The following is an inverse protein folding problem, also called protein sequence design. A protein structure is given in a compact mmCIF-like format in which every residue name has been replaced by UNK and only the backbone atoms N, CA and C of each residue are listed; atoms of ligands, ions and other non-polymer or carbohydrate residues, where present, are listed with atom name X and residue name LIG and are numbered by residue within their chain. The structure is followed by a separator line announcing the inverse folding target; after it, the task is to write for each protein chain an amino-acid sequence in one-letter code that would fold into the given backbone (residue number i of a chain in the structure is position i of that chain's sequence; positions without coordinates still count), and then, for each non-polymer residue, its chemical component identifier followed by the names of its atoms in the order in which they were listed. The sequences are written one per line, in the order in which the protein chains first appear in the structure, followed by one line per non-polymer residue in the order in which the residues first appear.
data_IF_181176453369
#
_entry.id   IF_181176453369
#
_cell.length_a   1.000
_cell.length_b   1.000
_cell.length_c   1.000
_cell.angle_alpha   90.00
_cell.angle_beta   90.00
_cell.angle_gamma   90.00
#
_symmetry.space_group_name_H-M   'P 1'
#
loop_
_entity.id
_entity.type
_entity.pdbx_description
1 polymer ?
#
# COMPACT_ATOMS: atom_id res chain seq x y z
N UNK A 1 -12.38 -15.34 -22.44
CA UNK A 1 -10.57 -15.98 -21.35
C UNK A 1 -10.53 -15.19 -20.25
N UNK A 2 -10.35 -16.25 -19.04
CA UNK A 2 -9.94 -15.95 -17.92
C UNK A 2 -8.31 -14.92 -18.04
N UNK A 3 -8.45 -13.99 -16.73
CA UNK A 3 -7.15 -13.21 -16.72
C UNK A 3 -6.52 -13.79 -15.83
N UNK A 4 -5.11 -14.08 -16.23
CA UNK A 4 -3.69 -14.45 -15.40
C UNK A 4 -3.93 -13.69 -14.21
N UNK A 5 -4.08 -14.07 -12.55
CA UNK A 5 -3.75 -13.34 -11.20
C UNK A 5 -2.82 -12.68 -11.43
N UNK A 6 -2.87 -11.69 -10.43
CA UNK A 6 -1.79 -10.67 -10.43
C UNK A 6 -0.88 -11.28 -9.14
N UNK A 7 -1.66 -11.83 -8.35
CA UNK A 7 -0.55 -12.53 -6.81
C UNK A 7 -1.53 -13.48 -6.59
N UNK A 8 -0.99 -14.68 -6.43
CA UNK A 8 -1.81 -15.95 -6.06
C UNK A 8 -0.64 -16.32 -4.36
N UNK A 9 -1.66 -16.47 -3.18
CA UNK A 9 -1.24 -17.21 -2.53
C UNK A 9 -1.77 -18.53 -2.24
N UNK A 10 -1.05 -19.49 -2.15
CA UNK A 10 -1.09 -21.11 -1.69
C UNK A 10 -0.81 -21.48 -0.54
N UNK A 11 -2.00 -21.83 0.51
CA UNK A 11 -1.20 -22.63 1.73
C UNK A 11 -0.29 -21.60 2.54
N UNK A 12 -0.61 -20.67 2.36
CA UNK A 12 0.17 -19.92 3.30
C UNK A 12 0.14 -20.08 5.07
N UNK A 13 1.11 -20.75 5.47
CA UNK A 13 1.46 -20.29 6.97
C UNK A 13 2.12 -19.87 7.30
N UNK A 14 1.68 -18.90 8.44
CA UNK A 14 2.95 -18.01 9.55
C UNK A 14 2.64 -18.12 11.00
N UNK A 15 3.54 -18.28 11.67
CA UNK A 15 3.67 -18.57 13.12
C UNK A 15 4.21 -16.64 13.45
N UNK A 16 3.79 -16.13 14.43
CA UNK A 16 4.52 -15.22 15.42
C UNK A 16 3.81 -15.59 16.74
N UNK A 17 5.25 -15.79 17.28
CA UNK A 17 5.68 -15.58 18.72
C UNK A 17 5.33 -17.16 19.19
N UNK A 18 5.27 -17.98 18.73
CA UNK A 18 4.85 -19.50 18.52
C UNK A 18 3.35 -20.26 17.96
N UNK A 19 2.53 -18.75 18.11
CA UNK A 19 0.97 -19.07 17.53
C UNK A 19 0.59 -18.78 16.33
N UNK A 20 0.34 -19.93 15.64
CA UNK A 20 -0.01 -19.69 14.24
C UNK A 20 -0.95 -18.51 13.75
N UNK A 21 -0.55 -17.67 13.20
CA UNK A 21 -1.54 -16.44 12.93
C UNK A 21 -2.70 -16.51 11.81
N UNK A 22 -1.81 -17.72 10.69
CA UNK A 22 -2.42 -18.18 9.80
C UNK A 22 -2.18 -19.72 9.24
N UNK A 23 -3.02 -20.44 9.02
CA UNK A 23 -3.31 -21.34 8.61
C UNK A 23 -3.47 -21.88 6.97
N UNK A 24 -2.78 -22.56 6.66
CA UNK A 24 -3.09 -23.22 5.17
C UNK A 24 -3.98 -22.09 3.97
N UNK A 25 -3.94 -20.63 4.35
CA UNK A 25 -4.46 -19.72 3.75
C UNK A 25 -3.89 -19.63 2.32
N UNK A 26 -5.20 -19.05 1.32
CA UNK A 26 -5.83 -19.42 -0.27
C UNK A 26 -5.93 -18.14 -0.37
N UNK A 27 -5.07 -17.22 -1.33
CA UNK A 27 -5.77 -15.55 -1.93
C UNK A 27 -5.29 -15.52 -3.25
N UNK A 28 -6.22 -15.15 -3.82
CA UNK A 28 -5.85 -14.80 -5.68
C UNK A 28 -6.63 -13.63 -5.72
N UNK A 29 -5.65 -12.62 -6.22
CA UNK A 29 -6.11 -11.46 -6.81
C UNK A 29 -6.06 -11.05 -7.96
N UNK A 30 -7.05 -10.83 -8.65
CA UNK A 30 -6.98 -10.93 -10.16
C UNK A 30 -6.94 -9.22 -10.49
N UNK A 31 -6.76 -8.66 -11.67
CA UNK A 31 -6.91 -7.31 -11.98
C UNK A 31 -8.23 -6.38 -11.90
N UNK A 32 -7.86 -5.76 -11.14
CA UNK A 32 -9.12 -4.69 -10.84
C UNK A 32 -9.80 -5.13 -9.51
N UNK A 33 -9.52 -6.01 -8.59
CA UNK A 33 -10.21 -6.41 -7.32
C UNK A 33 -9.82 -5.50 -6.59
N UNK A 34 -10.90 -5.14 -5.49
CA UNK A 34 -11.30 -4.73 -4.44
C UNK A 34 -10.71 -5.47 -3.06
N UNK A 35 -10.01 -5.54 -2.47
CA UNK A 35 -10.30 -6.58 -1.14
C UNK A 35 -9.73 -5.41 0.33
N UNK A 36 -11.11 -5.50 1.28
CA UNK A 36 -10.44 -5.29 2.61
C UNK A 36 -10.17 -6.10 3.42
N UNK A 37 -9.08 -6.34 4.61
CA UNK A 37 -8.90 -7.19 5.13
C UNK A 37 -9.00 -6.15 6.24
N UNK A 38 -10.22 -6.71 7.17
CA UNK A 38 -10.49 -6.09 8.56
C UNK A 38 -10.44 -7.25 9.40
N UNK A 39 -10.37 -6.72 10.57
CA UNK A 39 -9.96 -7.56 12.09
C UNK A 39 -9.36 -7.31 12.68
N UNK A 40 -9.47 -7.71 14.06
CA UNK A 40 -8.58 -6.60 15.05
C UNK A 40 -6.79 -6.89 15.08
N UNK A 41 -6.38 -5.74 15.42
CA UNK A 41 -5.28 -5.52 16.01
C UNK A 41 -4.26 -6.73 16.24
N UNK A 42 -3.35 -7.20 15.91
CA UNK A 42 -2.73 -8.10 15.91
C UNK A 42 -3.32 -9.53 15.59
N UNK A 43 -3.93 -9.53 14.52
CA UNK A 43 -4.68 -10.83 13.72
C UNK A 43 -3.58 -10.93 12.61
N UNK A 44 -2.66 -10.32 12.34
CA UNK A 44 -1.36 -10.59 11.34
C UNK A 44 -1.90 -10.16 9.83
N UNK A 45 -2.77 -8.92 10.01
CA UNK A 45 -2.96 -8.38 8.71
C UNK A 45 -1.89 -7.87 7.97
N UNK A 46 -1.13 -7.19 8.59
CA UNK A 46 -0.38 -6.11 8.07
C UNK A 46 1.13 -7.29 8.12
N UNK A 47 1.15 -8.23 8.60
CA UNK A 47 2.18 -9.59 8.14
C UNK A 47 1.65 -10.07 6.65
N UNK A 48 0.84 -10.82 6.68
CA UNK A 48 -0.11 -10.68 5.64
C UNK A 48 0.11 -10.13 4.51
N UNK A 49 0.08 -8.93 4.53
CA UNK A 49 0.18 -7.77 4.04
C UNK A 49 1.94 -7.87 3.09
N UNK A 50 2.78 -7.85 4.69
CA UNK A 50 3.96 -7.91 3.77
C UNK A 50 4.82 -9.07 2.91
N UNK A 51 3.88 -10.59 3.37
CA UNK A 51 3.79 -11.56 2.71
C UNK A 51 3.69 -11.09 1.17
N UNK A 52 2.40 -10.38 0.68
CA UNK A 52 1.80 -10.40 -0.54
C UNK A 52 2.76 -9.10 -1.04
N UNK A 53 3.46 -8.25 -0.37
CA UNK A 53 4.49 -7.75 -1.01
C UNK A 53 6.27 -7.96 -1.44
N UNK A 54 6.21 -9.14 -0.45
CA UNK A 54 7.71 -9.93 -1.38
C UNK A 54 8.52 -9.46 0.06
N UNK A 55 7.94 -8.68 0.97
CA UNK A 55 9.02 -8.73 2.08
C UNK A 55 9.07 -9.17 3.26
N UNK A 56 8.24 -11.07 3.17
CA UNK A 56 8.58 -11.21 4.40
C UNK A 56 8.12 -12.83 3.84
N UNK A 57 8.83 -13.79 3.93
CA UNK A 57 8.82 -15.08 3.22
C UNK A 57 7.93 -15.79 4.63
N UNK A 58 6.76 -16.69 3.98
CA UNK A 58 5.39 -17.30 5.23
C UNK A 58 6.53 -19.04 5.23
N UNK A 59 6.29 -19.24 6.51
CA UNK A 59 6.76 -20.71 6.67
C UNK A 59 6.91 -21.97 6.23
N UNK A 60 5.44 -21.20 5.40
CA UNK A 60 4.80 -22.57 4.73
C UNK A 60 4.07 -22.36 3.24
N UNK A 61 3.67 -23.02 2.42
CA UNK A 61 3.23 -22.26 1.02
C UNK A 61 3.93 -21.27 0.05
N UNK A 62 3.52 -20.86 -0.74
CA UNK A 62 3.79 -20.38 -1.86
C UNK A 62 3.26 -18.72 -2.53
N UNK A 63 3.79 -17.92 -2.83
CA UNK A 63 3.62 -16.59 -3.14
C UNK A 63 4.27 -16.98 -4.61
N UNK A 64 3.17 -16.64 -5.68
CA UNK A 64 3.29 -16.59 -6.98
C UNK A 64 2.76 -15.07 -7.26
N UNK A 65 3.73 -14.54 -8.18
CA UNK A 65 3.39 -13.54 -8.76
C UNK A 65 3.70 -13.25 -10.36
N UNK A 66 2.55 -13.00 -11.13
CA UNK A 66 2.61 -12.98 -12.08
C UNK A 66 4.00 -12.26 -13.07
N UNK A 67 4.78 -12.61 -13.53
CA UNK A 67 5.63 -11.75 -14.00
C UNK A 67 5.37 -10.20 -15.16
N UNK A 68 6.03 -9.76 -14.46
CA UNK A 68 5.74 -7.92 -14.90
C UNK A 68 4.45 -7.31 -14.49
N UNK A 69 4.18 -8.29 -13.34
CA UNK A 69 3.04 -7.06 -12.45
C UNK A 69 3.59 -6.45 -11.41
N UNK A 70 3.61 -4.75 -11.43
CA UNK A 70 4.01 -4.09 -10.49
C UNK A 70 3.02 -4.18 -9.48
N UNK A 71 3.86 -4.59 -8.33
CA UNK A 71 3.27 -3.86 -6.94
C UNK A 71 3.80 -2.67 -6.02
N UNK A 72 3.06 -2.33 -5.54
CA UNK A 72 3.33 -1.22 -4.39
C UNK A 72 2.79 -1.42 -3.62
N UNK A 73 3.69 -1.13 -2.44
CA UNK A 73 3.07 -0.94 -0.94
C UNK A 73 3.51 0.23 -0.59
N UNK A 74 2.53 0.73 0.67
CA UNK A 74 2.54 1.83 1.63
C UNK A 74 3.28 1.56 3.25
N UNK A 75 4.60 1.45 3.07
CA UNK A 75 5.39 1.43 4.66
C UNK A 75 4.28 2.35 5.10
N UNK A 76 4.40 1.50 6.78
CA UNK A 76 4.01 2.47 8.16
C UNK A 76 5.20 3.36 8.32
N UNK A 77 6.21 3.10 8.02
CA UNK A 77 7.40 3.88 8.52
C UNK A 77 8.62 3.90 7.37
N UNK A 78 8.52 4.98 6.22
CA UNK A 78 9.33 5.16 5.11
C UNK A 78 10.53 5.56 5.94
N UNK A 79 11.45 4.73 4.60
CA UNK A 79 12.88 5.48 4.78
C UNK A 79 13.10 6.41 3.96
N UNK A 80 13.02 7.58 3.93
CA UNK A 80 12.96 9.09 3.14
C UNK A 80 14.79 9.36 3.07
N UNK A 81 15.42 8.79 4.03
CA UNK A 81 16.46 9.39 4.12
C UNK A 81 17.41 9.78 3.28
N UNK A 82 17.09 9.28 1.90
CA UNK A 82 17.82 8.99 0.57
C UNK A 82 17.37 10.26 -0.09
N UNK A 83 16.33 11.17 0.50
CA UNK A 83 15.83 12.17 -0.38
C UNK A 83 15.59 13.86 0.52
N UNK A 84 15.79 14.95 -0.34
CA UNK A 84 15.74 16.25 -0.16
C UNK A 84 14.25 16.40 0.69
N UNK A 85 13.42 16.63 -0.15
CA UNK A 85 11.93 17.09 0.01
C UNK A 85 10.91 15.67 0.10
N UNK A 86 9.64 15.96 0.56
CA UNK A 86 8.54 15.18 0.21
C UNK A 86 8.29 14.65 -0.90
N UNK A 87 8.66 15.90 -1.86
CA UNK A 87 8.20 15.45 -3.29
C UNK A 87 8.77 14.65 -3.60
N UNK A 88 10.12 15.05 -4.05
CA UNK A 88 11.45 13.95 -4.22
C UNK A 88 11.12 12.75 -3.95
N UNK A 89 10.77 12.36 -2.72
CA UNK A 89 10.29 11.00 -2.49
C UNK A 89 8.96 10.42 -3.24
N UNK A 90 8.35 11.50 -3.40
CA UNK A 90 6.84 11.14 -4.16
C UNK A 90 6.99 11.02 -5.37
N UNK A 91 7.93 11.47 -6.01
CA UNK A 91 7.95 11.79 -7.82
C UNK A 91 9.56 10.19 -8.20
N UNK A 92 10.20 10.11 -6.76
CA UNK A 92 10.98 9.49 -7.48
C UNK A 92 10.91 8.28 -8.63
N UNK A 93 9.36 7.54 -8.75
CA UNK A 93 9.74 6.71 -9.78
C UNK A 93 9.10 6.82 -10.79
N UNK A 94 8.22 8.31 -10.88
CA UNK A 94 7.52 8.69 -11.71
C UNK A 94 8.56 9.19 -13.47
N UNK A 95 7.51 8.82 -14.12
CA UNK A 95 8.64 9.03 -15.23
C UNK A 95 9.02 11.00 -15.58
N UNK A 96 10.12 11.41 -16.16
CA UNK A 96 9.75 13.04 -16.47
C UNK A 96 8.55 13.16 -17.54
N UNK A 97 8.05 14.66 -16.61
CA UNK A 97 6.70 14.94 -16.82
C UNK A 97 5.72 14.94 -15.95
N UNK A 98 5.66 14.00 -15.40
CA UNK A 98 4.43 13.50 -14.91
C UNK A 98 4.30 13.56 -13.23
N UNK A 99 5.31 14.62 -13.25
CA UNK A 99 5.48 15.34 -11.34
C UNK A 99 4.18 16.26 -10.67
N UNK A 100 3.58 16.31 -11.53
CA UNK A 100 2.09 17.16 -11.56
C UNK A 100 1.12 15.88 -11.33
N UNK A 101 1.37 14.48 -10.80
CA UNK A 101 0.31 13.60 -10.30
C UNK A 101 0.56 13.84 -8.82
N UNK A 102 2.14 14.14 -8.44
CA UNK A 102 2.06 14.37 -7.09
C UNK A 102 2.13 15.35 -6.58
N UNK A 103 1.55 16.53 -7.25
CA UNK A 103 1.34 17.63 -6.68
C UNK A 103 -0.33 18.04 -6.49
N UNK A 104 -0.87 16.68 -7.39
CA UNK A 104 -2.33 16.50 -7.38
C UNK A 104 -2.40 15.84 -5.78
N UNK A 105 -1.95 14.93 -5.75
CA UNK A 105 -2.45 13.68 -4.55
C UNK A 105 -1.93 14.71 -3.74
N UNK A 106 -0.20 15.80 -3.30
CA UNK A 106 -0.40 16.47 -2.43
C UNK A 106 -1.27 17.39 -2.18
N UNK A 107 -1.93 17.71 -3.04
CA UNK A 107 -3.33 19.12 -2.74
C UNK A 107 -4.36 17.83 -1.85
N UNK A 108 -4.77 17.18 -2.71
CA UNK A 108 -5.75 16.15 -1.65
C UNK A 108 -5.06 15.87 -0.45
N UNK A 109 -4.28 14.97 -0.48
CA UNK A 109 -3.70 14.54 1.30
C UNK A 109 -3.26 15.71 1.55
N UNK A 110 -3.25 16.69 1.52
CA UNK A 110 -2.89 17.93 2.46
C UNK A 110 -1.43 17.92 2.54
N UNK A 111 -0.36 18.16 2.39
CA UNK A 111 1.14 17.85 2.40
C UNK A 111 1.78 19.10 1.45
N UNK A 112 3.13 19.80 1.59
CA UNK A 112 3.86 20.43 1.03
C UNK A 112 4.86 19.49 0.44
N UNK A 113 4.77 19.42 -1.25
CA UNK A 113 5.84 18.62 -1.71
C UNK A 113 7.59 19.54 -1.14
N UNK A 114 7.62 20.42 -1.35
CA UNK A 114 8.79 21.41 -0.42
C UNK A 114 8.87 20.95 0.53
N UNK A 115 8.29 20.57 1.55
CA UNK A 115 8.94 20.08 2.88
C UNK A 115 9.91 19.41 3.28
N UNK A 116 10.89 19.91 4.03
CA UNK A 116 11.95 18.49 3.72
C UNK A 116 11.82 17.60 4.90
N UNK A 117 12.60 16.50 4.18
CA UNK A 117 12.35 15.41 4.82
C UNK A 117 12.76 15.20 6.54
N UNK A 118 13.64 16.05 6.27
CA UNK A 118 14.41 16.34 7.88
C UNK A 118 13.74 16.70 8.75
N UNK A 119 12.62 17.88 8.50
CA UNK A 119 11.30 18.52 9.73
C UNK A 119 9.78 17.70 9.59
N UNK A 120 9.98 16.76 8.21
CA UNK A 120 8.46 16.43 8.32
C UNK A 120 7.97 16.09 9.24
N UNK A 121 6.75 16.20 9.84
CA UNK A 121 5.88 15.21 10.82
C UNK A 121 6.09 13.13 10.67
N UNK A 122 5.99 12.42 10.89
CA UNK A 122 5.52 11.53 10.92
C UNK A 122 4.12 11.40 9.85
N UNK A 123 2.95 11.79 10.07
CA UNK A 123 1.61 11.94 9.48
C UNK A 123 2.10 13.14 8.03
N UNK A 124 3.17 13.29 7.83
CA UNK A 124 3.48 13.80 6.39
C UNK A 124 3.97 13.19 5.62
N UNK A 125 5.03 12.70 6.21
CA UNK A 125 5.50 11.30 5.82
C UNK A 125 4.96 9.88 5.04
N UNK A 126 4.32 9.70 5.89
CA UNK A 126 3.11 9.02 5.41
C UNK A 126 1.93 9.40 4.21
N UNK A 127 2.02 10.49 4.61
CA UNK A 127 0.58 11.55 3.25
C UNK A 127 1.74 11.16 2.25
N UNK A 128 3.08 11.51 1.91
CA UNK A 128 3.67 11.49 1.21
C UNK A 128 4.22 10.15 0.71
N UNK A 129 3.87 9.18 1.38
CA UNK A 129 3.94 7.57 0.98
C UNK A 129 2.93 7.03 0.24
N UNK A 130 1.93 7.40 0.72
CA UNK A 130 0.54 7.68 -0.04
C UNK A 130 0.35 8.19 -1.71
N UNK A 131 0.84 8.84 -1.04
CA UNK A 131 0.98 10.47 -2.67
C UNK A 131 2.09 9.44 -3.34
N UNK A 132 3.14 8.87 -3.20
CA UNK A 132 3.61 8.24 -4.12
C UNK A 132 3.07 7.06 -4.61
N UNK A 133 2.38 6.20 -4.09
CA UNK A 133 1.90 5.50 -4.35
C UNK A 133 0.75 5.43 -5.62
N UNK A 134 -0.21 6.44 -5.07
CA UNK A 134 -1.21 6.77 -5.87
C UNK A 134 -1.04 7.61 -7.29
N UNK A 135 0.23 8.06 -6.62
CA UNK A 135 0.67 8.57 -8.23
C UNK A 135 1.52 7.88 -9.20
N UNK A 136 2.16 6.59 -8.81
CA UNK A 136 2.70 5.53 -9.19
C UNK A 136 1.57 4.79 -9.99
N UNK A 137 0.58 4.21 -9.40
CA UNK A 137 -0.86 3.85 -9.77
C UNK A 137 -0.19 2.25 -10.69
N UNK A 138 0.33 1.41 -9.46
CA UNK A 138 1.06 0.18 -9.59
C UNK A 138 -0.06 -0.90 -9.91
N UNK A 139 0.00 -2.07 -10.78
CA UNK A 139 -1.17 -2.88 -10.97
C UNK A 139 -1.91 -3.41 -10.01
N UNK A 140 -1.06 -3.49 -9.05
CA UNK A 140 -1.42 -4.07 -7.26
C UNK A 140 -1.12 -2.96 -6.39
N UNK A 141 -1.58 -2.35 -5.69
CA UNK A 141 -1.72 -1.77 -4.27
C UNK A 141 -2.30 -2.11 -2.67
N UNK A 142 -0.84 -2.22 -1.89
CA UNK A 142 -0.62 -2.77 -1.00
C UNK A 142 -1.28 -1.30 0.25
N UNK A 143 -1.83 -1.59 0.64
CA UNK A 143 -2.14 0.05 1.55
C UNK A 143 -2.59 -0.44 2.85
N UNK A 144 -1.69 -0.01 3.80
CA UNK A 144 -2.01 -0.52 5.16
C UNK A 144 -2.48 0.51 6.06
N UNK A 145 -3.62 0.44 6.68
CA UNK A 145 -4.61 1.73 7.27
C UNK A 145 -4.22 2.81 6.84
N UNK A 146 -4.44 3.26 5.60
CA UNK A 146 -4.29 4.20 4.65
C UNK A 146 -4.68 6.05 5.21
N UNK A 147 -6.12 5.78 5.85
CA UNK A 147 -6.66 6.45 6.15
C UNK A 147 -6.08 7.29 7.85
N UNK A 148 -5.33 6.79 8.41
CA UNK A 148 -4.80 6.80 9.21
C UNK A 148 -4.09 8.53 9.49
N UNK A 149 -4.54 8.98 10.07
CA UNK A 149 -3.92 10.56 10.57
C UNK A 149 -4.09 11.57 9.54
N UNK A 150 -5.18 11.07 8.70
CA UNK A 150 -5.75 11.87 7.74
C UNK A 150 -7.38 12.34 8.03
N UNK A 151 -7.28 14.17 7.84
CA UNK A 151 -8.78 14.17 7.97
C UNK A 151 -9.90 13.90 7.25
N UNK A 152 -11.07 14.58 7.10
CA UNK A 152 -12.46 14.05 6.38
C UNK A 152 -11.80 14.27 5.39
N UNK A 153 -11.49 15.53 4.54
CA UNK A 153 -11.33 15.95 3.57
C UNK A 153 -9.98 15.20 2.49
N UNK A 154 -9.13 14.78 3.64
CA UNK A 154 -8.33 13.77 2.94
C UNK A 154 -8.79 12.32 2.62
N UNK A 155 -9.77 11.88 3.31
CA UNK A 155 -10.41 10.33 3.14
C UNK A 155 -10.97 10.51 2.05
N UNK A 156 -12.11 11.88 2.15
CA UNK A 156 -13.11 11.62 0.73
C UNK A 156 -12.19 12.03 -0.42
N UNK A 157 -11.12 12.68 -0.71
CA UNK A 157 -10.40 12.46 -1.56
C UNK A 157 -9.43 11.07 -1.94
N UNK A 158 -9.24 10.62 -1.06
CA UNK A 158 -8.95 9.05 -1.12
C UNK A 158 -9.50 8.12 -1.69
N UNK A 159 -11.46 7.73 -0.97
CA UNK A 159 -11.82 7.57 -0.90
C UNK A 159 -12.38 7.46 -2.84
N UNK A 160 -12.20 8.70 -3.58
CA UNK A 160 -12.74 9.01 -4.63
C UNK A 160 -11.48 8.59 -5.71
N UNK A 161 -10.48 8.82 -5.44
CA UNK A 161 -9.23 8.23 -6.55
C UNK A 161 -9.02 6.71 -6.06
N UNK A 162 -9.26 5.74 -5.00
CA UNK A 162 -9.39 4.19 -4.97
C UNK A 162 -10.59 4.01 -6.03
N UNK A 163 -11.69 4.70 -6.16
CA UNK A 163 -13.21 4.56 -6.55
C UNK A 163 -13.16 4.92 -8.33
N UNK A 164 -12.06 5.88 -8.81
CA UNK A 164 -11.47 5.85 -10.17
C UNK A 164 -10.45 5.19 -10.45
N UNK A 165 -9.55 4.02 -9.68
CA UNK A 165 -8.18 3.62 -9.77
C UNK A 165 -8.86 2.38 -10.68
N UNK A 166 -7.80 2.21 -11.77
CA UNK A 166 -7.82 1.00 -12.42
C UNK A 166 -7.03 -0.26 -11.66
N UNK A 167 -6.19 -0.06 -10.59
CA UNK A 167 -5.25 -0.74 -10.07
C UNK A 167 -6.40 -1.32 -9.20
N UNK A 168 -5.52 -3.02 -8.91
CA UNK A 168 -6.51 -3.64 -7.91
C UNK A 168 -5.43 -3.17 -6.64
N UNK A 169 -6.79 -3.50 -5.23
CA UNK A 169 -5.71 -3.09 -3.75
C UNK A 169 -6.11 -3.86 -2.91
N UNK A 170 -5.58 -3.71 -2.18
CA UNK A 170 -5.96 -4.91 -0.85
C UNK A 170 -5.83 -3.48 0.21
N UNK A 171 -6.25 -3.11 1.18
CA UNK A 171 -6.47 -2.53 1.84
C UNK A 171 -6.72 -2.90 3.45
N UNK A 172 -6.12 -2.57 4.13
CA UNK A 172 -6.18 -2.85 6.12
C UNK A 172 -6.98 -1.95 6.38
N UNK A 173 -8.27 -2.22 7.27
CA UNK A 173 -8.97 -1.14 7.81
C UNK A 173 -9.06 -2.18 9.40
N UNK A 174 -8.80 -0.50 10.06
CA UNK A 174 -9.73 -1.30 11.48
C UNK A 174 -11.05 -1.43 11.45
N UNK A 175 -11.76 -3.08 12.21
CA UNK A 175 -12.93 -2.99 12.78
C UNK A 175 -13.20 -1.87 13.56
N UNK A 176 -13.71 -0.94 13.38
CA UNK A 176 -14.07 0.24 14.45
C UNK A 176 -15.76 -0.78 15.00
N UNK A 177 -15.45 -1.64 15.62
CA UNK A 177 -16.65 -2.13 17.05
C UNK A 177 -17.67 -0.70 17.37
#
# INVERSE_FOLDING_TARGET
MARAPLLQLSGISLTFGGDPVFSSLDLVIQPGDRIALVGRNGSGKSTLMKVMAGLQEPDRGLRSLTPGTAVGYMEQDPDLSAFETLGDFAAATLPPGEEYRVAMAAEGLKFRPETPVATASGGERRRAALARLMAEAPELMLLDEPTNHLDIEAIEWLEAELGATRSAFVMISHDRA
#
